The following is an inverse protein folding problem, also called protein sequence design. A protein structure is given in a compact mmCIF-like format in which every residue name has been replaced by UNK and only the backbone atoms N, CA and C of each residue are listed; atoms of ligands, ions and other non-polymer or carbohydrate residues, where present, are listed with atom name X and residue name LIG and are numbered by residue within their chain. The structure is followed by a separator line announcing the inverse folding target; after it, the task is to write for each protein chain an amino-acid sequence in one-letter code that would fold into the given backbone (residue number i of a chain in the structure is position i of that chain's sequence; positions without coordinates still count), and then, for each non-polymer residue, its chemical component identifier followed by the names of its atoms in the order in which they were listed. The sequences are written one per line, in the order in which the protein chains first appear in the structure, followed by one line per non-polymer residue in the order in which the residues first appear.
data_IF_414777812433
#
_entry.id   IF_414777812433
#
_cell.length_a   1.000
_cell.length_b   1.000
_cell.length_c   1.000
_cell.angle_alpha   90.00
_cell.angle_beta   90.00
_cell.angle_gamma   90.00
#
_symmetry.space_group_name_H-M   'P 1'
#
loop_
_entity.id
_entity.type
_entity.pdbx_description
1 polymer ?
#
# COMPACT_ATOMS: atom_id res chain seq x y z
N UNK A 1 -1.09 -8.12 -17.69
CA UNK A 1 -1.49 -8.11 -16.54
C UNK A 1 -0.57 -9.06 -15.51
N UNK A 2 -0.12 -8.97 -14.70
CA UNK A 2 1.24 -10.47 -13.79
C UNK A 2 -0.37 -11.15 -13.91
N UNK A 3 0.21 -12.44 -13.60
CA UNK A 3 -0.80 -13.09 -13.12
C UNK A 3 -1.56 -13.32 -12.49
N UNK A 4 -2.55 -13.99 -11.72
CA UNK A 4 -3.03 -14.83 -9.84
C UNK A 4 -1.39 -14.82 -9.02
N UNK A 5 -0.62 -15.58 -9.94
CA UNK A 5 0.71 -15.76 -9.38
C UNK A 5 1.15 -15.37 -8.47
N UNK A 6 1.67 -14.12 -9.38
CA UNK A 6 2.67 -12.57 -8.77
C UNK A 6 2.14 -12.21 -7.92
N UNK A 7 0.58 -11.94 -7.86
CA UNK A 7 0.23 -11.11 -7.03
C UNK A 7 -0.16 -11.66 -5.80
N UNK A 8 -0.46 -13.14 -5.92
CA UNK A 8 -0.68 -14.04 -4.65
C UNK A 8 0.93 -14.10 -3.67
N UNK A 9 2.03 -14.63 -4.94
CA UNK A 9 3.50 -14.27 -4.06
C UNK A 9 3.83 -13.23 -3.37
N UNK A 10 3.47 -12.52 -4.14
CA UNK A 10 4.11 -10.78 -3.26
C UNK A 10 3.32 -10.41 -1.94
N UNK A 11 1.95 -10.27 -2.20
CA UNK A 11 1.19 -10.37 -0.93
C UNK A 11 1.11 -11.40 -0.25
N UNK A 12 1.68 -12.86 -0.04
CA UNK A 12 1.81 -13.74 0.97
C UNK A 12 3.49 -13.49 1.13
N UNK A 13 4.10 -13.89 0.34
CA UNK A 13 5.14 -13.11 0.92
C UNK A 13 6.60 -12.25 2.07
N UNK A 14 5.18 -10.67 1.46
CA UNK A 14 5.34 -9.56 2.66
C UNK A 14 4.69 -10.17 3.89
N UNK A 15 3.13 -11.06 3.84
CA UNK A 15 2.50 -11.36 4.83
C UNK A 15 3.48 -12.08 5.69
N UNK A 16 4.08 -13.09 5.08
CA UNK A 16 4.86 -13.76 6.20
C UNK A 16 6.27 -13.29 6.17
N UNK A 17 6.87 -12.11 5.82
CA UNK A 17 7.72 -11.56 6.41
C UNK A 17 7.35 -10.34 7.46
N UNK A 18 5.97 -10.15 7.86
CA UNK A 18 5.16 -9.28 8.70
C UNK A 18 5.12 -10.72 9.74
N UNK A 19 4.66 -11.46 9.68
CA UNK A 19 4.76 -12.51 10.64
C UNK A 19 5.97 -12.72 11.40
N UNK A 20 7.39 -12.67 11.02
CA UNK A 20 8.53 -12.99 11.25
C UNK A 20 8.95 -11.62 12.05
N UNK A 21 8.48 -10.76 11.38
CA UNK A 21 9.08 -8.83 12.06
C UNK A 21 7.98 -8.96 13.23
N UNK A 22 7.09 -9.32 12.97
CA UNK A 22 5.62 -9.04 14.09
C UNK A 22 5.56 -9.87 15.64
N UNK A 23 6.55 -11.28 15.45
CA UNK A 23 6.49 -12.45 16.04
C UNK A 23 5.13 -13.08 16.52
N UNK A 24 4.87 -12.73 15.18
CA UNK A 24 3.14 -14.03 15.16
C UNK A 24 2.47 -12.91 15.32
N UNK A 25 2.34 -11.60 15.82
CA UNK A 25 0.79 -10.99 16.06
C UNK A 25 0.30 -10.34 14.62
N UNK A 26 1.21 -10.44 13.45
CA UNK A 26 0.36 -10.34 12.12
C UNK A 26 0.69 -12.24 11.86
N UNK A 27 -0.62 -12.30 12.24
CA UNK A 27 -0.89 -13.87 11.73
C UNK A 27 -1.11 -14.59 10.69
N UNK A 28 -1.12 -15.95 10.52
CA UNK A 28 -2.13 -16.82 9.57
C UNK A 28 -3.14 -16.32 8.95
N UNK A 29 -3.81 -15.76 9.60
CA UNK A 29 -5.20 -15.07 9.18
C UNK A 29 -5.10 -13.66 8.28
N UNK A 30 -4.41 -12.96 9.13
CA UNK A 30 -3.62 -11.76 8.57
C UNK A 30 -3.05 -11.69 6.87
N UNK A 31 -2.01 -12.70 7.17
CA UNK A 31 -1.58 -13.15 5.87
C UNK A 31 -2.21 -13.05 4.67
N UNK A 32 -3.83 -14.25 5.27
CA UNK A 32 -4.19 -14.81 4.09
C UNK A 32 -5.41 -13.61 3.39
N UNK A 33 -5.74 -13.29 4.50
CA UNK A 33 -6.81 -12.20 3.85
C UNK A 33 -6.15 -11.21 3.18
N UNK A 34 -5.04 -10.31 3.89
CA UNK A 34 -4.32 -9.51 2.87
C UNK A 34 -3.87 -10.22 1.55
N UNK A 35 -3.32 -11.40 1.29
CA UNK A 35 -3.04 -12.05 0.55
C UNK A 35 -3.88 -12.41 -0.97
N UNK A 36 -5.73 -12.83 -0.69
CA UNK A 36 -6.66 -13.25 -1.47
C UNK A 36 -7.23 -11.47 -1.36
N UNK A 37 -7.15 -10.86 -0.98
CA UNK A 37 -7.34 -9.09 -1.69
C UNK A 37 -6.34 -8.39 -2.71
N UNK A 38 -5.12 -9.01 -2.55
CA UNK A 38 -4.19 -8.67 -3.30
C UNK A 38 -4.50 -9.79 -4.84
N UNK A 39 -4.79 -10.54 -4.27
CA UNK A 39 -4.96 -11.42 -5.68
C UNK A 39 -6.20 -11.03 -6.64
N UNK A 40 -7.75 -11.46 -5.57
CA UNK A 40 -8.84 -11.65 -6.22
C UNK A 40 -9.77 -10.18 -6.17
N UNK A 41 -9.16 -9.21 -5.59
CA UNK A 41 -9.56 -8.12 -4.97
C UNK A 41 -10.46 -7.33 -6.25
N UNK A 42 -9.73 -5.93 -6.80
CA UNK A 42 -10.68 -5.86 -7.80
C UNK A 42 -11.28 -6.35 -9.12
N UNK A 43 -10.53 -7.28 -9.25
CA UNK A 43 -10.83 -8.73 -10.04
C UNK A 43 -11.89 -9.36 -9.97
N UNK A 44 -12.73 -9.31 -8.77
CA UNK A 44 -13.89 -9.94 -8.40
C UNK A 44 -14.96 -9.41 -9.52
N UNK A 45 -15.03 -8.39 -10.15
CA UNK A 45 -16.00 -8.08 -10.66
C UNK A 45 -15.54 -8.89 -12.13
N UNK A 46 -14.79 -8.69 -12.70
CA UNK A 46 -14.35 -9.21 -14.39
C UNK A 46 -14.75 -11.04 -13.98
N UNK A 47 -14.13 -11.55 -13.27
CA UNK A 47 -14.72 -12.97 -12.57
C UNK A 47 -15.99 -13.06 -12.33
N UNK A 48 -16.69 -11.99 -11.89
CA UNK A 48 -18.60 -12.10 -11.99
C UNK A 48 -19.18 -12.28 -13.12
N UNK A 49 -18.59 -11.24 -14.10
CA UNK A 49 -18.73 -11.16 -15.57
C UNK A 49 -18.49 -12.63 -16.56
N UNK A 50 -17.52 -13.17 -16.03
CA UNK A 50 -17.47 -14.42 -16.34
C UNK A 50 -18.18 -15.50 -16.24
N UNK A 51 -18.47 -15.35 -14.66
CA UNK A 51 -19.32 -16.39 -14.24
C UNK A 51 -21.09 -15.93 -14.67
N UNK A 52 -21.11 -14.93 -14.66
CA UNK A 52 -22.21 -14.43 -15.75
C UNK A 52 -22.78 -14.58 -16.89
N UNK A 53 -21.74 -14.88 -17.65
CA UNK A 53 -21.65 -15.23 -18.99
C UNK A 53 -22.71 -16.87 -19.40
N UNK A 54 -22.00 -17.27 -18.51
CA UNK A 54 -22.64 -19.18 -18.25
C UNK A 54 -24.04 -18.39 -18.23
N UNK A 55 -25.13 -17.54 -17.55
CA UNK A 55 -26.38 -17.40 -17.31
C UNK A 55 -26.75 -16.69 -18.04
N UNK A 56 -26.02 -15.74 -18.99
CA UNK A 56 -26.91 -14.57 -20.23
C UNK A 56 -27.11 -13.20 -18.76
N UNK A 57 -26.68 -13.13 -17.93
CA UNK A 57 -26.35 -11.97 -17.47
C UNK A 57 -25.19 -11.18 -17.31
N UNK A 58 -25.51 -9.84 -17.78
CA UNK A 58 -24.43 -8.59 -18.44
C UNK A 58 -24.10 -7.93 -17.40
N UNK A 59 -22.63 -7.64 -16.38
CA UNK A 59 -22.99 -6.91 -15.40
C UNK A 59 -21.78 -5.69 -15.72
N UNK A 60 -21.17 -5.42 -16.44
CA UNK A 60 -19.82 -4.32 -17.24
C UNK A 60 -20.00 -3.35 -16.21
N UNK A 61 -20.90 -2.14 -15.87
CA UNK A 61 -20.63 -1.23 -14.61
C UNK A 61 -20.45 -1.46 -13.71
N UNK A 62 -21.12 -2.40 -12.75
CA UNK A 62 -20.62 -2.77 -11.78
C UNK A 62 -18.93 -3.82 -11.48
N UNK A 63 -18.77 -4.58 -12.67
CA UNK A 63 -17.30 -4.96 -12.72
C UNK A 63 -16.58 -3.52 -12.53
N UNK A 64 -16.86 -2.65 -13.64
CA UNK A 64 -15.84 -1.68 -13.98
C UNK A 64 -15.69 -0.41 -12.14
N UNK A 65 -17.35 -0.72 -11.83
CA UNK A 65 -17.16 0.01 -10.80
C UNK A 65 -16.01 -0.11 -9.49
N UNK A 66 -16.76 -1.90 -9.14
CA UNK A 66 -15.25 -2.85 -8.39
C UNK A 66 -13.95 -2.66 -8.75
N UNK A 67 -13.39 -2.18 -10.09
CA UNK A 67 -12.17 -2.22 -10.46
C UNK A 67 -11.98 -1.04 -10.31
N UNK A 68 -12.37 0.06 -9.54
CA UNK A 68 -12.34 1.80 -9.42
C UNK A 68 -11.09 1.53 -7.97
N UNK A 69 -10.22 1.89 -7.84
CA UNK A 69 -9.35 2.01 -6.53
C UNK A 69 -10.26 2.49 -5.43
N UNK A 70 -11.38 3.30 -5.31
CA UNK A 70 -11.57 3.89 -4.39
C UNK A 70 -13.12 3.36 -4.38
N UNK A 71 -14.03 2.77 -4.72
CA UNK A 71 -14.99 2.28 -4.98
C UNK A 71 -15.00 0.70 -4.74
N UNK A 72 -13.73 0.24 -4.80
CA UNK A 72 -13.95 -1.18 -4.22
C UNK A 72 -14.14 -1.58 -3.22
N UNK A 73 -13.78 -0.68 -2.16
CA UNK A 73 -13.76 -0.26 -0.59
C UNK A 73 -15.14 -0.30 -0.11
N UNK A 74 -15.60 0.77 -0.77
CA UNK A 74 -16.72 1.18 -0.58
C UNK A 74 -18.24 0.17 -1.02
N UNK A 75 -18.06 -0.29 -2.32
CA UNK A 75 -18.68 -1.53 -2.62
C UNK A 75 -18.94 -3.00 -1.70
N UNK A 76 -17.60 -3.38 -1.79
CA UNK A 76 -17.42 -4.65 -1.12
C UNK A 76 -16.89 -4.59 -0.37
N UNK A 77 -15.68 -3.72 0.26
CA UNK A 77 -14.82 -3.80 1.48
C UNK A 77 -15.56 -3.89 2.79
N UNK A 78 -16.78 -2.95 2.67
CA UNK A 78 -18.12 -3.25 4.06
C UNK A 78 -18.20 -4.64 4.19
N UNK A 79 -19.02 -5.64 3.05
CA UNK A 79 -19.29 -6.87 2.95
C UNK A 79 -18.62 -7.57 3.29
N UNK A 80 -17.32 -7.77 2.45
CA UNK A 80 -16.34 -8.80 3.03
C UNK A 80 -15.94 -8.48 4.11
N UNK A 81 -15.65 -7.01 4.78
CA UNK A 81 -15.52 -7.31 6.58
C UNK A 81 -16.14 -8.21 6.81
N UNK A 82 -17.59 -8.26 6.88
CA UNK A 82 -18.05 -9.36 7.87
C UNK A 82 -17.92 -10.51 7.39
N UNK A 83 -17.86 -10.72 6.02
CA UNK A 83 -17.48 -12.40 5.89
C UNK A 83 -15.86 -12.57 6.21
N UNK A 84 -15.16 -11.85 5.80
CA UNK A 84 -13.79 -12.42 6.66
C UNK A 84 -13.68 -12.83 8.02
N UNK A 85 -14.53 -11.67 8.95
CA UNK A 85 -14.31 -11.83 10.09
C UNK A 85 -15.14 -12.82 10.51
N UNK A 86 -16.00 -13.59 9.87
CA UNK A 86 -17.06 -14.79 9.79
C UNK A 86 -15.95 -16.04 9.47
N UNK A 87 -15.33 -16.12 8.50
CA UNK A 87 -14.66 -17.30 7.90
C UNK A 87 -12.94 -17.11 9.23
N UNK A 88 -12.50 -15.90 9.80
CA UNK A 88 -11.45 -16.43 10.72
C UNK A 88 -12.01 -16.80 11.94
N UNK A 89 -13.07 -16.52 12.32
CA UNK A 89 -13.33 -17.30 13.48
C UNK A 89 -13.83 -18.49 13.74
N UNK A 90 -14.66 -19.07 11.95
CA UNK A 90 -14.36 -20.20 11.86
C UNK A 90 -13.43 -21.28 11.59
N UNK A 91 -12.22 -20.84 10.93
CA UNK A 91 -11.23 -21.58 10.72
C UNK A 91 -9.96 -21.40 11.34
N UNK A 92 -10.44 -20.51 12.92
CA UNK A 92 -9.72 -20.54 14.28
C UNK A 92 -10.75 -21.72 15.14
N UNK A 93 -12.18 -21.73 15.20
CA UNK A 93 -12.99 -22.85 16.11
C UNK A 93 -11.81 -24.37 15.37
N UNK A 94 -12.33 -24.36 13.90
CA UNK A 94 -11.91 -25.77 12.98
C UNK A 94 -10.60 -26.47 13.52
N UNK A 95 -9.77 -25.31 14.08
CA UNK A 95 -7.78 -25.38 13.85
C UNK A 95 -7.29 -25.63 12.61
N UNK A 96 -7.99 -24.34 11.72
CA UNK A 96 -7.11 -25.04 9.99
C UNK A 96 -6.24 -23.77 10.53
N UNK A 97 -6.50 -22.75 11.07
CA UNK A 97 -5.37 -21.60 10.90
C UNK A 97 -4.63 -21.06 12.59
N UNK A 98 -3.53 -21.27 12.88
CA UNK A 98 -3.14 -20.72 14.21
C UNK A 98 -3.72 -19.31 14.35
N UNK A 99 -3.58 -18.64 15.89
CA UNK A 99 -3.78 -17.29 15.80
C UNK A 99 -3.29 -16.74 16.79
N UNK A 100 -2.63 -15.28 16.85
CA UNK A 100 -1.89 -14.83 17.96
C UNK A 100 -3.12 -14.59 19.42
N UNK A 101 -2.64 -15.48 20.81
CA UNK A 101 -3.48 -14.74 21.73
C UNK A 101 -5.12 -15.73 21.83
N UNK A 102 -5.04 -16.47 20.74
CA UNK A 102 -6.18 -17.29 20.40
C UNK A 102 -7.50 -16.79 20.06
N UNK A 103 -7.23 -15.45 19.33
CA UNK A 103 -8.11 -14.12 18.86
C UNK A 103 -8.49 -14.17 17.52
N UNK A 104 -9.95 -14.73 16.95
CA UNK A 104 -9.58 -14.23 15.68
C UNK A 104 -9.73 -12.77 15.16
N UNK A 105 -9.08 -12.76 13.64
CA UNK A 105 -9.37 -11.09 12.99
C UNK A 105 -10.77 -10.29 13.55
N UNK A 106 -10.80 -9.32 14.01
CA UNK A 106 -11.96 -8.13 14.23
C UNK A 106 -12.31 -7.99 12.98
N UNK A 107 -12.97 -7.11 12.79
CA UNK A 107 -13.68 -6.23 11.55
C UNK A 107 -13.14 -5.20 11.06
N UNK A 108 -12.29 -4.33 12.03
CA UNK A 108 -11.10 -3.41 11.80
C UNK A 108 -10.31 -3.68 11.06
N UNK A 109 -9.68 -4.62 11.49
CA UNK A 109 -8.54 -5.36 11.15
C UNK A 109 -8.89 -6.29 9.63
N UNK A 110 -9.59 -7.14 9.33
CA UNK A 110 -10.44 -6.81 8.15
C UNK A 110 -10.32 -6.13 7.00
N UNK A 111 -11.12 -5.42 7.55
CA UNK A 111 -11.32 -4.00 6.18
C UNK A 111 -9.83 -3.02 6.10
N UNK A 112 -9.22 -3.16 7.16
CA UNK A 112 -7.65 -3.02 6.84
C UNK A 112 -7.21 -4.00 6.04
N UNK A 113 -6.85 -5.15 5.66
CA UNK A 113 -6.22 -5.90 5.08
C UNK A 113 -6.81 -6.39 3.82
N UNK A 114 -8.26 -5.71 3.70
CA UNK A 114 -8.90 -6.17 2.23
C UNK A 114 -8.37 -4.36 1.39
N UNK A 115 -8.12 -3.19 2.18
CA UNK A 115 -7.95 -2.04 1.51
C UNK A 115 -6.27 -2.39 1.24
N UNK A 116 -5.63 -2.81 2.07
CA UNK A 116 -4.06 -2.96 1.95
C UNK A 116 -4.18 -4.22 0.84
N UNK A 117 -4.85 -4.79 0.61
CA UNK A 117 -4.93 -5.98 -0.54
C UNK A 117 -5.07 -5.76 -1.63
N UNK A 118 -6.15 -5.08 -1.97
CA UNK A 118 -6.70 -4.24 -2.89
C UNK A 118 -5.75 -3.08 -3.58
N UNK A 119 -5.23 -2.35 -2.72
CA UNK A 119 -3.80 -1.26 -3.04
C UNK A 119 -2.78 -2.22 -3.65
N UNK A 120 -2.32 -2.77 -3.12
CA UNK A 120 -1.64 -4.27 -3.66
C UNK A 120 -1.48 -4.75 -4.64
N UNK A 121 -2.96 -4.84 -5.09
CA UNK A 121 -3.51 -5.38 -6.37
C UNK A 121 -3.39 -4.13 -7.37
N UNK A 122 -3.66 -3.08 -7.14
CA UNK A 122 -3.55 -1.97 -8.17
C UNK A 122 -1.79 -1.95 -8.34
N UNK A 123 -1.41 -1.32 -7.51
CA UNK A 123 -0.15 -1.75 -7.56
C UNK A 123 0.87 -2.28 -8.38
N UNK A 124 0.78 -3.86 -8.65
CA UNK A 124 1.05 -4.59 -9.61
C UNK A 124 0.31 -4.72 -10.90
N UNK A 125 -0.72 -4.32 -11.03
CA UNK A 125 -1.27 -4.09 -12.02
C UNK A 125 -1.32 -2.90 -12.87
N UNK A 126 -0.64 -1.91 -12.28
CA UNK A 126 -0.40 -0.17 -12.47
C UNK A 126 1.66 -0.38 -13.13
N UNK A 127 1.96 -1.51 -12.34
CA UNK A 127 3.51 -1.98 -13.07
C UNK A 127 3.43 -2.87 -14.11
N UNK A 128 2.72 -3.66 -14.43
CA UNK A 128 2.33 -4.58 -15.67
C UNK A 128 1.25 -5.41 -16.34
N UNK A 129 0.32 -3.98 -16.30
CA UNK A 129 -0.79 -4.04 -17.24
C UNK A 129 -0.53 -3.31 -18.46
N UNK A 130 -1.29 -3.36 -19.15
CA UNK A 130 -1.39 -2.81 -20.51
C UNK A 130 0.19 -2.04 -20.93
N UNK A 131 0.91 -3.03 -20.76
CA UNK A 131 2.75 -2.81 -21.15
C UNK A 131 3.16 -0.64 -20.53
N UNK A 132 2.33 -0.61 -19.50
CA UNK A 132 2.57 0.52 -19.02
C UNK A 132 1.83 1.84 -19.35
N UNK A 133 0.17 1.29 -19.98
CA UNK A 133 -0.60 2.47 -20.22
C UNK A 133 -1.71 2.94 -19.58
N UNK A 134 -1.66 2.53 -18.61
CA UNK A 134 -2.74 2.75 -17.55
C UNK A 134 -2.28 4.32 -17.29
N UNK A 135 -3.50 4.76 -17.29
CA UNK A 135 -3.69 6.78 -16.85
C UNK A 135 -2.94 7.00 -15.69
N UNK A 136 -2.79 6.28 -15.08
CA UNK A 136 -1.97 6.20 -13.72
C UNK A 136 -0.56 6.67 -13.92
N UNK A 137 -0.12 5.39 -14.99
CA UNK A 137 1.56 4.88 -15.40
C UNK A 137 2.18 5.96 -16.06
N UNK A 138 0.80 6.46 -16.89
CA UNK A 138 1.15 7.65 -18.11
C UNK A 138 1.13 9.05 -17.07
N UNK A 139 0.47 9.35 -16.26
CA UNK A 139 0.46 10.62 -15.41
C UNK A 139 1.54 10.22 -14.59
N UNK A 140 1.94 9.34 -14.14
CA UNK A 140 3.60 9.34 -13.22
C UNK A 140 4.56 9.70 -14.47
N UNK A 141 4.62 8.83 -15.56
CA UNK A 141 5.65 9.24 -16.49
C UNK A 141 5.64 10.88 -17.34
N UNK A 142 4.22 11.60 -16.99
CA UNK A 142 4.45 12.67 -17.78
C UNK A 142 5.01 13.58 -16.66
N UNK A 143 4.84 13.55 -15.33
CA UNK A 143 5.68 14.26 -14.34
C UNK A 143 7.36 14.83 -14.58
N UNK A 144 7.71 13.76 -15.40
CA UNK A 144 9.18 14.20 -16.06
C UNK A 144 9.76 14.69 -17.18
N UNK A 145 11.05 14.81 -17.78
CA UNK A 145 11.09 15.20 -19.02
C UNK A 145 11.79 14.28 -20.14
N UNK A 146 10.65 14.16 -21.08
CA UNK A 146 11.33 12.76 -21.67
C UNK A 146 11.42 13.33 -23.59
N UNK A 147 11.38 14.39 -23.75
CA UNK A 147 11.77 15.16 -24.67
C UNK A 147 13.01 15.93 -25.28
N UNK A 148 13.88 14.99 -25.54
CA UNK A 148 15.23 15.60 -26.12
C UNK A 148 15.96 15.49 -24.86
N UNK A 149 17.32 16.25 -24.66
CA UNK A 149 18.13 16.51 -23.53
C UNK A 149 17.58 17.47 -22.73
N UNK A 150 17.14 17.13 -21.22
CA UNK A 150 16.37 17.73 -20.39
C UNK A 150 17.54 18.73 -19.92
N UNK A 151 17.57 20.26 -19.83
CA UNK A 151 17.85 21.70 -19.17
C UNK A 151 18.29 20.86 -17.72
N UNK A 152 19.52 21.04 -17.37
CA UNK A 152 19.82 21.12 -15.73
C UNK A 152 19.42 22.37 -15.06
N UNK A 153 18.28 22.26 -14.39
CA UNK A 153 17.80 23.45 -13.61
C UNK A 153 18.38 23.43 -12.37
N UNK A 154 19.50 24.65 -11.87
CA UNK A 154 20.45 25.13 -10.77
C UNK A 154 19.71 24.85 -9.23
N UNK A 155 18.54 25.34 -9.87
CA UNK A 155 17.64 25.78 -8.63
C UNK A 155 17.06 24.14 -8.14
N UNK A 156 16.92 23.02 -9.24
CA UNK A 156 16.34 21.75 -8.65
C UNK A 156 17.94 21.30 -7.98
N UNK A 157 18.86 21.28 -8.55
CA UNK A 157 20.08 20.62 -7.60
C UNK A 157 20.32 21.30 -6.36
N UNK A 158 20.18 22.95 -6.16
CA UNK A 158 20.33 23.34 -4.96
C UNK A 158 19.05 22.56 -3.79
N UNK A 159 17.66 22.99 -4.54
CA UNK A 159 16.34 22.44 -3.61
C UNK A 159 16.64 21.09 -3.09
N UNK A 160 17.03 20.13 -4.19
CA UNK A 160 16.98 18.60 -3.84
C UNK A 160 18.24 18.05 -3.12
N UNK A 161 19.37 18.74 -3.37
CA UNK A 161 20.46 18.59 -2.54
C UNK A 161 20.47 18.70 -1.05
N UNK A 162 19.57 20.34 -0.68
CA UNK A 162 19.20 20.65 0.14
C UNK A 162 18.92 19.62 1.07
N UNK A 163 17.52 19.40 0.32
CA UNK A 163 16.44 18.69 1.21
C UNK A 163 17.22 16.95 1.47
N UNK A 164 17.33 16.46 0.45
CA UNK A 164 18.80 15.19 0.70
C UNK A 164 19.63 15.09 1.94
N UNK A 165 20.27 16.38 1.43
CA UNK A 165 21.45 16.10 2.86
C UNK A 165 20.51 16.82 3.93
N UNK A 166 19.54 17.40 4.16
CA UNK A 166 18.85 17.75 5.50
C UNK A 166 18.33 16.55 5.82
N UNK A 167 17.67 15.33 5.10
CA UNK A 167 17.03 14.17 5.37
C UNK A 167 18.03 13.24 6.31
N UNK A 168 19.32 12.97 5.07
CA UNK A 168 20.77 12.25 5.50
C UNK A 168 21.01 13.00 7.05
N UNK A 169 21.27 14.20 7.11
CA UNK A 169 21.95 14.61 8.50
C UNK A 169 20.94 14.56 9.66
N UNK A 170 19.82 15.01 9.40
CA UNK A 170 18.75 14.82 10.27
C UNK A 170 18.14 13.37 10.63
N UNK A 171 18.54 12.30 10.04
CA UNK A 171 18.31 10.65 10.41
C UNK A 171 19.64 10.92 11.25
N UNK A 172 21.10 10.65 10.45
CA UNK A 172 22.06 10.78 11.91
C UNK A 172 21.44 11.46 12.94
N UNK A 173 21.26 12.72 13.12
CA UNK A 173 21.03 13.31 14.20
C UNK A 173 20.29 12.50 15.32
N UNK A 174 18.82 12.71 14.65
CA UNK A 174 17.44 11.43 15.53
C UNK A 174 18.51 10.00 15.91
N UNK A 175 19.14 9.37 15.43
CA UNK A 175 19.93 8.00 15.51
C UNK A 175 21.21 8.17 15.85
N UNK A 176 21.55 9.15 16.44
CA UNK A 176 23.10 9.08 17.32
C UNK A 176 22.82 8.51 18.77
N UNK A 177 24.02 7.74 18.92
CA UNK A 177 24.12 6.98 20.38
C UNK A 177 23.84 8.06 21.31
N UNK A 178 23.21 7.47 21.96
CA UNK A 178 22.40 8.32 23.12
C UNK A 178 22.39 7.22 24.54
N UNK A 179 22.49 7.80 25.71
CA UNK A 179 22.83 6.24 27.05
C UNK A 179 21.40 6.07 27.29
N UNK A 180 20.69 6.40 26.73
CA UNK A 180 18.84 5.78 27.32
C UNK A 180 17.79 6.44 25.60
N UNK A 181 17.45 5.88 25.15
CA UNK A 181 16.48 6.42 24.16
C UNK A 181 15.74 5.27 23.81
N UNK A 182 14.26 5.24 24.09
CA UNK A 182 13.54 3.88 23.37
C UNK A 182 13.51 4.08 21.77
N UNK A 183 14.14 2.80 20.96
CA UNK A 183 14.41 3.17 20.01
C UNK A 183 12.81 3.41 18.64
N UNK A 184 12.03 3.14 19.72
CA UNK A 184 10.51 3.36 19.29
C UNK A 184 10.28 5.11 18.92
N UNK A 185 10.97 5.88 19.87
CA UNK A 185 11.20 7.20 19.54
C UNK A 185 11.65 7.76 18.56
N UNK A 186 12.79 7.23 18.35
CA UNK A 186 13.78 7.25 17.60
C UNK A 186 12.73 7.11 15.79
N UNK A 187 11.99 6.04 15.92
CA UNK A 187 11.67 5.27 15.03
C UNK A 187 10.53 6.62 14.73
N UNK A 188 9.71 7.09 15.60
CA UNK A 188 8.42 8.06 15.22
C UNK A 188 9.05 9.29 14.69
N UNK A 189 10.14 9.99 15.52
CA UNK A 189 10.79 11.04 14.98
C UNK A 189 11.64 11.17 13.48
N UNK A 190 12.16 9.66 12.80
CA UNK A 190 12.67 9.62 11.54
C UNK A 190 11.68 9.67 10.64
N UNK A 191 11.01 8.94 11.06
CA UNK A 191 9.08 8.81 10.25
C UNK A 191 8.40 10.22 9.54
N UNK A 192 8.89 11.27 10.95
CA UNK A 192 8.40 12.60 11.04
C UNK A 192 8.97 12.93 10.03
N UNK A 193 10.58 13.11 10.12
CA UNK A 193 11.91 13.99 9.30
C UNK A 193 11.14 13.40 7.89
N UNK A 194 10.83 12.23 7.47
CA UNK A 194 10.67 11.74 6.50
C UNK A 194 9.71 11.92 5.73
N UNK A 195 8.67 12.28 6.44
CA UNK A 195 7.49 12.86 5.69
C UNK A 195 7.50 14.76 6.12
N UNK A 196 8.06 14.98 6.48
CA UNK A 196 8.43 16.39 6.33
C UNK A 196 8.88 16.97 5.13
N UNK A 197 10.60 16.23 4.83
CA UNK A 197 10.89 16.24 3.72
C UNK A 197 10.01 15.58 2.61
N UNK A 198 9.20 14.48 2.33
CA UNK A 198 8.52 14.46 1.53
C UNK A 198 7.72 15.31 0.69
N UNK A 199 6.89 15.82 2.01
CA UNK A 199 6.07 17.07 1.59
C UNK A 199 6.75 18.05 1.54
N UNK A 200 7.57 18.37 1.24
CA UNK A 200 8.03 19.68 0.98
C UNK A 200 8.79 19.59 -0.74
N UNK A 201 9.53 18.28 -0.83
CA UNK A 201 9.73 17.70 -2.01
C UNK A 201 8.77 17.98 -2.96
N UNK A 202 7.43 17.05 -2.80
CA UNK A 202 6.16 16.88 -3.46
C UNK A 202 6.00 18.41 -3.65
N UNK A 203 6.04 19.15 -2.83
CA UNK A 203 5.21 20.63 -3.29
C UNK A 203 5.90 21.42 -4.26
N UNK A 204 7.84 21.22 -3.78
CA UNK A 204 8.08 21.68 -4.99
C UNK A 204 7.85 21.26 -6.29
N UNK A 205 8.13 20.08 -6.44
CA UNK A 205 7.75 19.28 -7.88
C UNK A 205 6.61 19.62 -8.46
N UNK A 206 5.16 20.07 -7.41
CA UNK A 206 4.36 20.21 -7.97
C UNK A 206 4.43 21.81 -8.20
N UNK A 207 5.14 22.89 -7.51
CA UNK A 207 5.07 23.99 -8.34
C UNK A 207 5.44 24.11 -9.73
N UNK A 208 6.89 23.94 -9.72
CA UNK A 208 7.65 23.30 -10.94
C UNK A 208 6.81 22.72 -12.07
N UNK A 209 5.80 21.89 -11.80
CA UNK A 209 4.79 21.48 -12.96
C UNK A 209 3.47 21.84 -13.10
N UNK A 210 2.64 22.50 -12.28
CA UNK A 210 1.94 23.36 -11.93
C UNK A 210 1.69 25.01 -11.97
N UNK A 211 2.46 25.36 -11.19
CA UNK A 211 2.80 27.10 -11.34
C UNK A 211 3.58 27.11 -12.44
N UNK A 212 5.11 27.07 -12.25
CA UNK A 212 5.52 27.63 -13.55
C UNK A 212 5.76 27.49 -14.71
N UNK A 213 5.65 28.82 -15.54
CA UNK A 213 5.32 29.03 -16.51
C UNK A 213 6.51 29.13 -17.81
N UNK A 214 6.68 28.83 -18.87
CA UNK A 214 6.28 26.86 -19.05
C UNK A 214 6.98 26.15 -17.86
N UNK A 215 5.87 24.59 -18.24
CA UNK A 215 5.59 24.10 -17.60
C UNK A 215 7.54 23.42 -17.33
N UNK A 216 8.14 23.15 -16.01
CA UNK A 216 9.21 22.42 -15.99
C UNK A 216 9.53 20.98 -15.48
N UNK A 217 10.29 20.17 -15.59
CA UNK A 217 9.99 19.10 -15.10
C UNK A 217 11.46 19.26 -13.56
N UNK A 218 10.86 19.08 -12.73
CA UNK A 218 11.23 19.25 -11.07
C UNK A 218 12.78 18.64 -11.31
N UNK A 219 13.23 17.70 -12.06
CA UNK A 219 14.66 17.32 -12.00
C UNK A 219 14.81 16.61 -13.33
N UNK A 220 15.66 17.40 -14.12
CA UNK A 220 16.15 16.85 -15.23
C UNK A 220 14.67 15.63 -16.15
N UNK A 221 14.97 14.71 -16.53
CA UNK A 221 14.29 13.29 -17.27
C UNK A 221 13.61 13.15 -16.25
N UNK A 222 13.27 13.40 -15.56
CA UNK A 222 13.07 11.82 -13.72
C UNK A 222 11.26 12.69 -13.77
N UNK A 223 10.72 11.16 -13.19
CA UNK A 223 9.63 11.33 -13.07
C UNK A 223 9.22 11.37 -11.76
N UNK A 224 9.93 12.64 -11.03
CA UNK A 224 9.55 12.78 -9.15
C UNK A 224 8.17 12.43 -9.14
N UNK A 225 7.44 13.50 -9.19
CA UNK A 225 5.93 13.86 -7.85
C UNK A 225 5.41 12.56 -8.37
N UNK A 226 5.10 12.24 -9.74
CA UNK A 226 4.10 10.86 -10.05
C UNK A 226 4.58 9.92 -9.08
N UNK A 227 5.52 9.36 -9.33
CA UNK A 227 6.73 8.20 -8.76
C UNK A 227 6.64 8.13 -6.92
N UNK A 228 6.63 9.22 -6.58
CA UNK A 228 6.54 9.43 -4.32
C UNK A 228 4.88 9.68 -4.57
N UNK A 229 3.90 9.95 -5.70
CA UNK A 229 2.27 9.97 -4.96
C UNK A 229 2.13 8.32 -5.43
N UNK A 230 2.80 7.85 -6.23
CA UNK A 230 2.39 6.45 -6.60
C UNK A 230 2.86 4.99 -5.76
N UNK A 231 4.29 5.55 -5.30
CA UNK A 231 4.95 5.09 -4.03
C UNK A 231 4.34 4.95 -2.48
N UNK A 232 3.87 6.50 -2.24
CA UNK A 232 3.02 6.70 -1.10
C UNK A 232 1.72 5.83 -0.71
N UNK A 233 0.85 5.45 -2.41
CA UNK A 233 -0.63 5.46 -2.20
C UNK A 233 -0.76 3.59 -2.29
N UNK A 234 0.69 3.33 -3.23
CA UNK A 234 0.22 1.59 -3.76
C UNK A 234 1.36 1.06 -3.01
N UNK A 235 2.58 1.53 -2.48
CA UNK A 235 3.40 0.69 -1.81
C UNK A 235 3.78 0.81 -0.69
N UNK A 236 3.56 1.99 0.70
CA UNK A 236 3.95 2.45 1.57
C UNK A 236 2.26 2.33 2.79
N UNK A 237 1.33 2.69 2.09
CA UNK A 237 0.15 2.65 2.21
C UNK A 237 -0.15 1.14 2.95
N UNK A 238 -0.25 0.38 1.96
CA UNK A 238 -0.50 -1.55 2.33
C UNK A 238 0.44 -1.90 3.45
N UNK A 239 1.45 -1.57 3.03
CA UNK A 239 2.37 -1.78 4.44
C UNK A 239 1.56 -1.68 5.68
N UNK A 240 1.41 -0.21 5.67
CA UNK A 240 0.94 0.76 6.66
C UNK A 240 -0.28 0.46 7.86
N UNK A 241 -1.28 -0.22 6.96
CA UNK A 241 -2.39 -0.60 6.97
C UNK A 241 -2.45 -2.05 7.38
N UNK A 242 -1.51 -2.80 6.95
CA UNK A 242 -1.18 -4.08 7.40
C UNK A 242 -0.24 -4.05 8.54
N UNK A 243 0.30 -3.50 9.10
CA UNK A 243 0.89 -2.60 10.21
C UNK A 243 -0.23 -2.46 11.64
N UNK A 244 -0.52 -1.62 10.81
CA UNK A 244 -1.72 -0.95 11.81
C UNK A 244 -2.91 -2.10 11.95
N UNK A 245 -3.15 -3.23 10.94
CA UNK A 245 -4.15 -4.40 11.55
C UNK A 245 -3.35 -5.33 12.05
N UNK A 246 -2.36 -5.29 13.10
CA UNK A 246 -1.15 -6.56 14.12
C UNK A 246 -2.35 -6.26 15.21
N UNK A 247 -2.16 -7.70 15.92
CA UNK A 247 -2.22 -7.61 17.53
C UNK A 247 -1.35 -6.54 18.07
N UNK A 248 -2.36 -6.41 19.57
CA UNK A 248 -1.79 -5.29 20.21
C UNK A 248 -1.23 -6.31 21.12
N UNK A 249 0.15 -5.91 21.69
CA UNK A 249 0.82 -6.51 22.76
C UNK A 249 0.28 -7.32 23.96
N UNK A 250 -0.48 -6.08 24.33
CA UNK A 250 -1.26 -6.33 25.65
C UNK A 250 -2.63 -7.25 25.29
N UNK A 251 -2.96 -8.14 24.35
CA UNK A 251 -4.27 -8.35 24.84
C UNK A 251 -3.97 -10.05 25.90
N UNK A 252 -4.64 -8.69 26.89
CA UNK A 252 -5.08 -9.76 28.07
C UNK A 252 -5.64 -11.35 27.55
N UNK A 253 -4.99 -12.01 28.04
CA UNK A 253 -5.54 -13.85 27.98
C UNK A 253 -6.71 -13.32 28.71
N UNK A 254 -7.63 -12.88 28.61
CA UNK A 254 -9.19 -13.04 28.78
C UNK A 254 -9.72 -14.57 28.43
N UNK A 255 -9.50 -15.63 29.17
CA UNK A 255 -10.22 -16.77 28.66
C UNK A 255 -11.06 -17.06 28.18
N UNK A 256 -11.19 -17.46 26.90
CA UNK A 256 -12.32 -17.69 26.21
C UNK A 256 -12.70 -19.15 27.26
N UNK A 257 -14.06 -18.79 27.67
CA UNK A 257 -14.27 -20.04 28.27
C UNK A 257 -14.85 -21.55 27.55
N UNK A 258 -14.28 -22.50 27.66
CA UNK A 258 -14.27 -23.72 26.53
C UNK A 258 -15.19 -24.23 26.90
#
# INVERSE_FOLDING_TARGET
MPGPGPHLMYAMGSGVAMMKLSNGRFGPHHTLTYTVNAFFGPDIGSFSEWLGSFFSSSGSALADAIHDPVYYFLILGLPLTFLYSWISRFSFRLGILDSFSAVPLSKRQCFLLIVAGSLSHFFLDHLFEENGRSKMYTWILSTGWWKGRAPVNPDAVFVVGFLCISLLVGFIYINRVKPVKSAINQSYQSAKLILIIASLYCLWCASQIYWVTPRRAPVGEEADLGILIFLAMYFFLPHCLCIMSINPKDVDVAQLPL
#
